data_IF_999034943140
#
_entry.id   IF_999034943140
#
_cell.length_a   1.000
_cell.length_b   1.000
_cell.length_c   1.000
_cell.angle_alpha   90.00
_cell.angle_beta   90.00
_cell.angle_gamma   90.00
#
_symmetry.space_group_name_H-M   'P 1'
#
loop_
_entity.id
_entity.type
_entity.pdbx_description
1 polymer ?
#
# COMPACT_ATOMS: atom_id res chain seq x y z
N UNK A 1 -1.09 14.35 -34.64
CA UNK A 1 -1.29 15.21 -35.72
C UNK A 1 -2.64 14.92 -36.16
N UNK A 2 -3.92 15.41 -35.39
CA UNK A 2 -3.88 17.13 -34.93
C UNK A 2 -4.93 16.99 -33.57
N UNK A 3 -4.46 17.44 -32.48
CA UNK A 3 -5.58 18.02 -31.64
C UNK A 3 -5.95 19.44 -31.79
N UNK A 4 -7.35 19.33 -32.42
CA UNK A 4 -7.75 20.60 -33.13
C UNK A 4 -9.43 20.88 -32.38
N UNK A 5 -9.25 20.94 -30.97
CA UNK A 5 -10.50 22.20 -30.35
C UNK A 5 -10.43 23.40 -31.00
N UNK A 6 -10.88 23.46 -32.16
CA UNK A 6 -11.29 24.85 -32.33
C UNK A 6 -11.77 25.41 -31.11
N UNK A 7 -11.13 27.07 -31.39
CA UNK A 7 -11.84 27.90 -30.48
C UNK A 7 -12.75 28.09 -30.37
N UNK A 8 -13.76 27.91 -31.05
CA UNK A 8 -15.21 28.59 -31.22
C UNK A 8 -15.87 27.44 -29.65
N UNK A 9 -15.34 26.31 -29.73
CA UNK A 9 -15.53 25.23 -29.22
C UNK A 9 -15.59 25.62 -27.41
N UNK A 10 -14.68 26.29 -27.20
CA UNK A 10 -14.43 26.44 -25.54
C UNK A 10 -14.98 27.95 -25.27
N UNK A 11 -15.72 28.76 -26.11
CA UNK A 11 -16.71 29.61 -25.95
C UNK A 11 -18.14 29.44 -25.99
N UNK A 12 -18.34 28.19 -26.84
CA UNK A 12 -19.81 27.79 -26.61
C UNK A 12 -20.28 27.04 -25.04
N UNK A 13 -19.11 26.34 -24.69
CA UNK A 13 -18.68 25.80 -23.31
C UNK A 13 -19.02 26.97 -22.38
N UNK A 14 -18.92 28.09 -22.50
CA UNK A 14 -19.05 28.89 -20.82
C UNK A 14 -19.54 29.79 -21.15
N UNK A 15 -20.49 29.91 -22.13
CA UNK A 15 -21.70 30.48 -22.41
C UNK A 15 -23.25 29.54 -22.08
N UNK A 16 -22.87 28.34 -22.36
CA UNK A 16 -23.85 27.09 -21.95
C UNK A 16 -23.81 27.32 -20.05
N UNK A 17 -22.52 27.40 -19.97
CA UNK A 17 -22.59 27.89 -18.37
C UNK A 17 -23.07 28.26 -17.84
N UNK A 18 -22.67 29.43 -18.29
CA UNK A 18 -23.20 31.37 -17.82
C UNK A 18 -24.77 30.85 -18.16
N UNK A 19 -25.66 30.40 -18.83
CA UNK A 19 -26.94 30.28 -18.87
C UNK A 19 -27.52 29.82 -17.74
N UNK A 20 -26.49 28.32 -17.89
CA UNK A 20 -27.09 26.75 -16.22
C UNK A 20 -27.59 27.91 -14.87
N UNK A 21 -26.29 28.73 -14.85
CA UNK A 21 -25.64 29.66 -13.53
C UNK A 21 -27.17 31.01 -13.49
N UNK A 22 -27.15 31.51 -14.35
CA UNK A 22 -28.57 32.76 -14.77
C UNK A 22 -29.87 32.07 -14.51
N UNK A 23 -30.39 30.88 -14.42
CA UNK A 23 -31.48 30.29 -14.63
C UNK A 23 -31.14 29.59 -13.05
N UNK A 24 -30.43 29.59 -12.10
CA UNK A 24 -30.50 28.86 -10.80
C UNK A 24 -31.18 30.41 -9.61
N UNK A 25 -32.25 30.48 -9.80
CA UNK A 25 -32.38 31.67 -8.47
C UNK A 25 -32.48 31.77 -7.04
N UNK A 26 -30.59 32.03 -6.83
CA UNK A 26 -30.13 31.44 -5.14
C UNK A 26 -30.27 32.97 -4.37
N UNK A 27 -31.58 33.50 -4.55
CA UNK A 27 -31.82 35.00 -3.39
C UNK A 27 -33.11 33.82 -2.64
N UNK A 28 -32.83 32.99 -1.89
CA UNK A 28 -34.25 32.65 -1.08
C UNK A 28 -34.01 32.12 -0.01
N UNK A 29 -34.24 32.67 1.62
CA UNK A 29 -34.47 32.40 2.59
C UNK A 29 -33.54 32.41 3.78
N UNK A 30 -32.60 33.61 4.05
CA UNK A 30 -32.70 33.69 5.85
C UNK A 30 -33.81 33.88 6.47
N UNK A 31 -34.05 33.41 7.69
CA UNK A 31 -34.50 33.42 8.58
C UNK A 31 -36.01 32.47 8.91
N UNK A 32 -35.79 32.01 9.55
CA UNK A 32 -37.09 30.75 10.45
C UNK A 32 -36.27 30.33 11.63
N UNK A 33 -37.08 31.58 12.99
CA UNK A 33 -36.46 31.67 14.46
C UNK A 33 -38.35 30.92 14.53
N UNK A 34 -38.75 29.82 14.94
CA UNK A 34 -39.72 29.15 15.51
C UNK A 34 -39.69 28.61 16.43
N UNK A 35 -40.42 29.29 18.22
CA UNK A 35 -40.41 28.37 19.09
C UNK A 35 -41.70 27.58 19.17
N UNK A 36 -41.91 26.65 19.88
CA UNK A 36 -43.15 25.98 19.81
C UNK A 36 -42.76 24.86 21.38
N UNK A 37 -43.05 25.33 22.33
CA UNK A 37 -43.88 25.09 23.74
C UNK A 37 -44.36 22.98 23.55
N UNK A 38 -43.75 22.29 24.87
CA UNK A 38 -44.80 21.27 25.06
C UNK A 38 -46.41 22.03 25.58
N UNK A 39 -46.86 20.74 26.32
CA UNK A 39 -46.90 20.52 27.52
C UNK A 39 -47.35 18.68 27.24
N UNK A 40 -46.86 18.14 29.01
CA UNK A 40 -47.59 17.25 29.67
C UNK A 40 -48.02 15.47 29.23
N UNK A 41 -47.28 15.05 29.73
CA UNK A 41 -47.80 13.63 29.93
C UNK A 41 -47.13 12.52 31.06
N UNK A 42 -46.88 12.71 32.11
CA UNK A 42 -46.38 11.91 33.48
C UNK A 42 -46.93 10.83 33.50
N UNK A 43 -46.54 9.63 33.59
CA UNK A 43 -47.24 8.26 34.02
C UNK A 43 -45.92 7.56 34.51
N UNK A 44 -45.51 7.30 35.99
CA UNK A 44 -44.67 6.41 36.05
C UNK A 44 -44.90 4.82 35.91
N UNK A 45 -43.73 4.47 35.82
CA UNK A 45 -43.56 3.09 35.76
C UNK A 45 -42.43 2.47 37.50
N UNK A 46 -42.74 1.83 38.29
CA UNK A 46 -42.04 1.80 39.39
C UNK A 46 -41.74 -0.04 39.33
N UNK A 47 -40.82 -0.40 38.94
CA UNK A 47 -40.32 -2.01 38.65
C UNK A 47 -38.58 -1.91 39.13
N UNK A 48 -38.50 -2.14 40.30
CA UNK A 48 -37.17 -2.34 41.37
C UNK A 48 -37.02 -4.08 40.67
N UNK A 49 -35.49 -4.29 41.01
CA UNK A 49 -34.74 -5.45 41.74
C UNK A 49 -34.25 -6.06 40.47
N UNK A 50 -33.08 -6.74 40.36
CA UNK A 50 -32.14 -7.71 39.62
C UNK A 50 -31.32 -7.21 39.66
N UNK A 51 -29.97 -7.36 40.27
CA UNK A 51 -28.79 -7.19 39.94
C UNK A 51 -27.99 -8.52 40.05
N UNK A 52 -27.57 -8.76 38.88
CA UNK A 52 -26.18 -9.81 39.30
C UNK A 52 -25.09 -9.32 39.37
N UNK A 53 -24.24 -10.28 40.24
CA UNK A 53 -22.75 -9.37 40.78
C UNK A 53 -21.63 -10.12 39.76
N UNK A 54 -20.64 -8.73 39.42
CA UNK A 54 -19.28 -9.57 39.88
C UNK A 54 -18.74 -10.07 38.30
N UNK A 55 -18.91 -8.82 37.38
CA UNK A 55 -17.95 -9.51 35.94
C UNK A 55 -17.12 -8.06 35.80
N UNK A 56 -16.22 -8.46 36.65
CA UNK A 56 -14.63 -7.33 36.36
C UNK A 56 -14.31 -6.65 35.46
N UNK A 57 -14.86 -6.04 34.52
CA UNK A 57 -14.11 -4.85 33.51
C UNK A 57 -13.14 -4.98 33.70
N UNK A 58 -12.74 -5.70 32.64
CA UNK A 58 -11.18 -5.91 32.36
C UNK A 58 -10.43 -4.37 32.10
N UNK A 59 -9.51 -3.73 32.95
CA UNK A 59 -9.60 -2.20 32.33
C UNK A 59 -9.01 -2.59 30.51
N UNK A 60 -9.89 -1.36 29.88
CA UNK A 60 -9.33 -1.24 28.54
C UNK A 60 -7.75 -0.83 28.55
N UNK A 61 -7.08 -1.77 27.93
CA UNK A 61 -5.35 -0.84 27.80
C UNK A 61 -5.82 0.54 27.17
N UNK A 62 -5.29 1.36 28.63
CA UNK A 62 -5.29 2.52 28.48
C UNK A 62 -3.38 2.87 27.70
N UNK A 63 -3.48 2.80 26.73
CA UNK A 63 -2.65 3.56 25.91
C UNK A 63 -3.46 3.27 24.21
N UNK A 64 -3.41 4.12 23.96
CA UNK A 64 -4.03 4.69 22.64
C UNK A 64 -2.83 3.81 21.89
N UNK A 65 -3.20 3.31 20.77
CA UNK A 65 -2.08 2.64 19.80
C UNK A 65 -1.90 4.01 19.45
N UNK A 66 -0.15 4.42 19.67
CA UNK A 66 0.26 5.81 18.61
C UNK A 66 -0.01 5.48 16.95
N UNK A 67 -0.46 6.42 16.64
CA UNK A 67 -0.90 6.02 15.07
C UNK A 67 0.29 5.59 14.08
N UNK A 68 0.35 4.46 13.44
CA UNK A 68 1.32 4.31 12.95
C UNK A 68 1.08 4.24 11.57
N UNK A 69 2.06 5.43 10.73
CA UNK A 69 2.02 5.27 9.35
C UNK A 69 3.14 4.32 8.84
N UNK A 70 3.12 3.58 7.80
CA UNK A 70 4.18 2.67 7.34
C UNK A 70 3.86 2.19 6.31
N UNK A 71 5.49 2.93 5.32
CA UNK A 71 5.14 2.64 3.67
C UNK A 71 6.14 1.45 3.32
N UNK A 72 5.27 0.01 3.07
CA UNK A 72 5.92 -0.99 2.76
C UNK A 72 5.94 -1.41 1.33
N UNK A 73 7.41 -1.54 0.44
CA UNK A 73 7.50 -1.82 -0.92
C UNK A 73 7.59 -3.61 -0.97
N UNK A 74 6.86 -4.12 -1.76
CA UNK A 74 7.57 -5.36 -1.56
C UNK A 74 7.82 -5.56 -3.30
N UNK A 75 9.07 -6.34 -3.26
CA UNK A 75 8.92 -6.69 -5.14
C UNK A 75 8.93 -8.36 -5.05
N UNK A 76 8.06 -8.57 -6.28
CA UNK A 76 7.81 -9.76 -6.12
C UNK A 76 8.81 -10.77 -7.64
N UNK A 77 9.49 -11.40 -7.45
CA UNK A 77 10.00 -12.19 -8.41
C UNK A 77 9.87 -13.32 -8.52
N UNK A 78 10.24 -13.89 -10.14
CA UNK A 78 9.88 -15.28 -10.36
C UNK A 78 11.01 -16.72 -9.89
N UNK A 79 11.80 -16.05 -8.96
CA UNK A 79 12.92 -16.32 -8.45
C UNK A 79 12.70 -17.45 -7.53
N UNK A 80 13.56 -18.44 -7.40
CA UNK A 80 12.94 -19.79 -7.00
C UNK A 80 12.77 -19.49 -5.35
N UNK A 81 14.36 -19.39 -5.43
CA UNK A 81 14.75 -19.14 -3.84
C UNK A 81 15.42 -17.87 -3.05
N UNK A 82 14.83 -17.91 -1.44
CA UNK A 82 15.18 -16.27 -0.67
C UNK A 82 16.62 -16.46 -1.16
N UNK A 83 17.46 -17.59 -0.52
CA UNK A 83 18.84 -17.27 -0.90
C UNK A 83 19.40 -16.49 -2.44
N UNK A 84 18.99 -17.01 -3.27
CA UNK A 84 19.41 -16.47 -4.78
C UNK A 84 19.08 -15.13 -5.06
N UNK A 85 17.85 -14.76 -4.57
CA UNK A 85 17.32 -13.12 -4.47
C UNK A 85 18.25 -12.68 -3.65
N UNK A 86 18.66 -13.09 -2.48
CA UNK A 86 19.35 -12.26 -1.52
C UNK A 86 21.04 -12.11 -2.04
N UNK A 87 21.18 -13.39 -2.82
CA UNK A 87 22.52 -13.07 -3.63
C UNK A 87 22.08 -11.51 -4.61
N UNK A 88 21.48 -12.13 -5.61
CA UNK A 88 21.08 -11.31 -6.19
C UNK A 88 21.35 -9.47 -5.46
N UNK A 89 20.39 -9.22 -5.14
CA UNK A 89 20.32 -8.31 -4.17
C UNK A 89 21.38 -7.78 -3.69
N UNK A 90 22.26 -8.43 -2.62
CA UNK A 90 23.54 -8.34 -2.28
C UNK A 90 24.70 -7.96 -2.75
N UNK A 91 24.80 -8.72 -4.38
CA UNK A 91 25.78 -8.69 -5.81
C UNK A 91 25.63 -7.01 -5.83
N UNK A 92 24.34 -6.58 -6.15
CA UNK A 92 23.77 -5.33 -7.12
C UNK A 92 23.56 -4.22 -5.78
N UNK A 93 24.25 -4.46 -4.60
CA UNK A 93 24.37 -2.97 -3.22
C UNK A 93 22.79 -3.16 -2.71
N UNK A 94 22.11 -3.52 -2.99
CA UNK A 94 20.35 -3.72 -2.79
C UNK A 94 20.35 -4.01 -0.80
N UNK A 95 20.02 -3.07 -0.13
CA UNK A 95 19.62 -3.07 1.09
C UNK A 95 18.42 -3.64 1.48
N UNK A 96 17.79 -4.57 1.61
CA UNK A 96 16.35 -5.43 1.65
C UNK A 96 16.25 -6.40 2.33
N UNK A 97 15.00 -7.04 2.95
CA UNK A 97 14.48 -7.94 3.48
C UNK A 97 14.15 -8.69 2.33
N UNK A 98 15.12 -10.22 2.37
CA UNK A 98 13.77 -11.10 1.26
C UNK A 98 13.59 -12.26 1.57
N UNK A 99 12.33 -12.70 1.48
CA UNK A 99 11.43 -13.57 2.11
C UNK A 99 10.82 -14.54 1.19
N UNK A 100 10.98 -15.75 1.41
CA UNK A 100 10.33 -16.98 0.48
C UNK A 100 9.16 -17.17 0.46
N UNK A 101 8.55 -17.47 -0.55
CA UNK A 101 6.88 -17.74 -0.64
C UNK A 101 7.21 -18.89 -1.46
N UNK A 102 5.77 -20.07 -1.00
CA UNK A 102 5.34 -20.80 -2.18
C UNK A 102 5.37 -20.41 -3.78
N UNK A 103 5.35 -19.62 -4.12
CA UNK A 103 5.39 -19.37 -5.63
C UNK A 103 6.95 -18.46 -6.45
N UNK A 104 8.03 -18.39 -4.71
CA UNK A 104 9.36 -18.23 -5.17
C UNK A 104 10.06 -17.47 -3.82
N UNK A 105 10.49 -16.05 -4.25
CA UNK A 105 10.69 -15.49 -3.49
C UNK A 105 10.50 -13.58 -3.75
N UNK A 106 10.25 -12.89 -2.31
CA UNK A 106 10.41 -11.58 -2.76
C UNK A 106 11.11 -10.61 -1.86
N UNK A 107 11.65 -9.37 -2.39
CA UNK A 107 12.22 -8.85 -1.45
C UNK A 107 11.32 -7.20 -0.94
N UNK A 108 11.89 -7.07 0.49
CA UNK A 108 11.06 -5.97 0.70
C UNK A 108 12.19 -4.97 1.80
N UNK A 109 11.09 -3.47 1.29
CA UNK A 109 12.06 -2.79 2.04
C UNK A 109 10.72 -1.72 2.67
N UNK A 110 10.89 -1.55 4.10
CA UNK A 110 10.06 -0.25 4.74
C UNK A 110 10.34 0.90 4.66
N UNK A 111 9.91 1.94 4.68
CA UNK A 111 9.66 3.17 4.23
C UNK A 111 9.18 4.16 5.31
N UNK A 112 9.57 4.99 5.74
CA UNK A 112 8.29 5.87 6.89
C UNK A 112 7.50 6.39 5.87
N UNK A 113 6.26 6.24 6.81
CA UNK A 113 5.28 6.95 5.92
C UNK A 113 5.30 8.26 6.14
N UNK A 114 4.73 9.19 5.14
CA UNK A 114 4.33 10.67 5.26
C UNK A 114 3.02 11.15 5.96
N UNK A 115 2.45 9.90 6.17
CA UNK A 115 0.88 10.33 6.54
C UNK A 115 0.16 11.57 7.94
N UNK A 116 1.95 12.54 8.52
CA UNK A 116 1.44 13.41 9.05
C UNK A 116 0.79 14.73 8.36
N UNK A 117 0.92 14.78 7.05
CA UNK A 117 0.30 15.39 6.11
C UNK A 117 -0.49 15.22 5.21
N UNK A 118 -1.19 14.66 4.74
CA UNK A 118 -1.87 14.07 3.57
C UNK A 118 -1.73 15.06 2.41
N UNK A 119 -0.70 14.60 1.50
CA UNK A 119 -0.37 15.52 0.24
C UNK A 119 -1.65 15.24 -0.98
N UNK A 120 -2.81 15.87 -1.39
CA UNK A 120 -3.95 15.71 -2.69
C UNK A 120 -2.70 14.90 -3.51
N UNK A 121 -2.23 15.35 -3.79
CA UNK A 121 -1.15 14.66 -4.74
C UNK A 121 -1.21 13.05 -4.61
N UNK A 122 -1.80 12.59 -4.01
CA UNK A 122 -1.44 11.02 -3.39
C UNK A 122 -2.50 10.51 -3.70
N UNK A 123 -3.72 11.27 -3.87
CA UNK A 123 -5.25 11.16 -4.24
C UNK A 123 -5.12 10.35 -5.19
N UNK A 124 -4.70 10.70 -6.38
CA UNK A 124 -4.34 10.94 -7.57
C UNK A 124 -4.12 9.46 -8.47
N UNK A 125 -3.68 8.75 -7.54
CA UNK A 125 -2.88 7.55 -7.99
C UNK A 125 -1.82 7.80 -8.98
N UNK A 126 -0.40 7.66 -8.77
CA UNK A 126 0.47 7.52 -9.86
C UNK A 126 2.06 7.16 -9.65
N UNK A 127 2.64 7.19 -10.98
CA UNK A 127 4.23 7.07 -10.55
C UNK A 127 4.77 7.78 -9.58
N UNK A 128 4.38 9.01 -9.62
CA UNK A 128 4.96 10.03 -8.26
C UNK A 128 5.26 9.75 -7.09
N UNK A 129 4.09 8.73 -6.83
CA UNK A 129 4.11 8.11 -4.98
C UNK A 129 4.73 6.73 -4.66
N UNK A 130 5.16 6.51 -5.70
CA UNK A 130 6.15 4.86 -5.50
C UNK A 130 7.50 5.92 -5.11
N UNK A 131 8.29 5.23 -3.94
CA UNK A 131 9.64 5.11 -3.08
C UNK A 131 10.23 5.38 -4.39
N UNK A 132 11.39 5.95 -4.70
CA UNK A 132 12.37 6.36 -5.72
C UNK A 132 13.32 4.83 -5.24
N UNK A 133 13.31 4.60 -4.22
CA UNK A 133 14.20 2.63 -4.15
C UNK A 133 14.02 1.81 -3.76
N UNK A 134 12.27 2.31 -3.90
CA UNK A 134 11.50 0.61 -4.04
C UNK A 134 11.69 0.54 -5.73
N UNK A 135 11.34 1.30 -6.81
CA UNK A 135 11.48 1.99 -7.98
C UNK A 135 12.52 1.10 -8.64
N UNK A 136 13.62 1.32 -8.25
CA UNK A 136 14.76 1.30 -8.24
C UNK A 136 15.40 -0.82 -8.07
N UNK A 137 15.26 -0.63 -7.18
CA UNK A 137 15.20 -2.52 -6.44
C UNK A 137 14.40 -3.39 -7.41
N UNK A 138 12.88 -2.73 -7.83
CA UNK A 138 11.80 -3.32 -8.99
C UNK A 138 12.98 -3.37 -10.14
N UNK A 139 13.23 -2.37 -10.47
CA UNK A 139 14.02 -2.04 -12.29
C UNK A 139 15.12 -3.01 -11.90
N UNK A 140 15.51 -3.03 -10.81
CA UNK A 140 17.24 -3.62 -10.66
C UNK A 140 16.64 -5.11 -10.82
N UNK A 141 16.04 -5.67 -10.11
CA UNK A 141 15.70 -6.71 -10.01
C UNK A 141 15.07 -7.62 -11.29
N UNK A 142 14.12 -6.81 -12.10
CA UNK A 142 13.53 -6.98 -13.32
C UNK A 142 14.78 -6.85 -14.66
N UNK A 143 15.55 -6.37 -14.43
CA UNK A 143 17.12 -6.89 -15.25
C UNK A 143 17.36 -8.24 -15.36
N UNK A 144 17.60 -8.67 -14.18
CA UNK A 144 18.21 -9.86 -13.56
C UNK A 144 16.97 -11.09 -13.38
N UNK A 145 15.92 -11.31 -14.02
CA UNK A 145 14.63 -11.74 -14.21
C UNK A 145 14.27 -11.91 -15.63
N UNK A 146 13.69 -12.67 -16.44
CA UNK A 146 13.74 -13.09 -17.68
C UNK A 146 11.88 -12.67 -17.42
N UNK A 147 10.88 -12.69 -16.56
CA UNK A 147 9.87 -12.35 -16.49
C UNK A 147 9.52 -11.10 -16.10
N UNK A 148 10.70 -10.24 -15.65
CA UNK A 148 10.77 -9.11 -15.37
C UNK A 148 10.55 -9.16 -13.48
N UNK A 149 10.13 -8.55 -12.71
CA UNK A 149 9.30 -7.72 -11.68
C UNK A 149 8.14 -7.42 -11.57
N UNK A 150 7.53 -7.46 -9.92
CA UNK A 150 6.42 -6.40 -10.11
C UNK A 150 6.04 -6.12 -8.23
N UNK A 151 6.13 -4.38 -8.48
CA UNK A 151 6.23 -3.83 -7.20
C UNK A 151 4.88 -3.58 -6.68
N UNK A 152 5.20 -4.76 -5.41
CA UNK A 152 3.74 -3.77 -4.83
C UNK A 152 4.18 -2.69 -3.59
N UNK A 153 3.69 -1.29 -3.92
CA UNK A 153 3.34 -0.59 -2.37
C UNK A 153 2.09 0.10 -1.58
N UNK A 154 2.30 -0.43 -0.52
CA UNK A 154 1.13 0.16 0.53
C UNK A 154 1.60 1.09 1.73
N UNK A 155 0.21 1.86 1.53
CA UNK A 155 0.74 2.87 2.19
C UNK A 155 -0.35 3.07 3.47
N UNK A 156 0.47 2.64 4.24
CA UNK A 156 -0.74 2.07 5.58
C UNK A 156 -0.86 3.01 6.78
N UNK A 157 -1.81 3.05 7.00
CA UNK A 157 -2.50 3.64 8.42
C UNK A 157 -3.10 3.16 9.29
N UNK A 158 -2.77 2.73 10.16
CA UNK A 158 -3.44 1.93 11.85
C UNK A 158 -3.77 3.07 12.59
N UNK A 159 -5.29 3.31 12.83
CA UNK A 159 -6.16 3.80 13.86
C UNK A 159 -5.62 4.78 13.93
N UNK A 160 -6.03 6.18 12.87
CA UNK A 160 -5.33 7.32 12.55
C UNK A 160 -7.49 7.79 12.21
N UNK A 161 -7.12 9.04 13.64
CA UNK A 161 -8.69 9.88 13.01
C UNK A 161 -9.83 8.87 13.94
N UNK A 162 -10.88 8.89 13.58
CA UNK A 162 -11.75 8.46 13.98
C UNK A 162 -12.35 7.02 14.01
N UNK A 163 -11.10 6.35 13.16
CA UNK A 163 -11.39 4.88 12.11
C UNK A 163 -10.82 4.21 13.07
N UNK A 164 -11.24 2.99 13.52
CA UNK A 164 -10.46 1.68 14.22
C UNK A 164 -10.07 0.64 12.74
N UNK A 165 -8.99 0.60 12.91
CA UNK A 165 -8.33 -0.55 11.96
C UNK A 165 -7.06 0.08 10.87
N UNK A 166 -6.60 -0.79 9.85
CA UNK A 166 -5.90 -0.60 8.91
C UNK A 166 -6.84 0.01 7.59
N UNK A 167 -6.40 1.19 7.55
CA UNK A 167 -6.56 2.11 6.67
C UNK A 167 -5.24 2.51 5.07
N UNK A 168 -5.80 2.82 3.99
CA UNK A 168 -3.99 2.94 3.29
C UNK A 168 -5.07 2.78 1.46
N UNK A 169 -3.58 2.61 0.99
CA UNK A 169 -3.61 2.40 -0.37
C UNK A 169 -2.23 1.96 -0.72
N UNK A 170 -2.72 0.40 -2.07
CA UNK A 170 -1.65 -0.49 -1.76
C UNK A 170 -2.23 -0.49 -3.57
N UNK A 171 -0.85 0.02 -4.23
CA UNK A 171 -0.38 -0.15 -5.52
C UNK A 171 0.13 -1.27 -6.44
N UNK A 172 0.31 -1.39 -7.60
CA UNK A 172 0.88 -2.47 -7.82
C UNK A 172 1.34 -2.02 -9.27
N UNK A 173 2.90 -2.51 -9.69
CA UNK A 173 3.48 -2.07 -10.89
C UNK A 173 4.42 -3.33 -11.96
N UNK A 174 4.24 -2.97 -12.90
CA UNK A 174 4.71 -4.46 -13.74
C UNK A 174 6.04 -3.73 -14.32
N UNK A 175 7.41 -4.06 -13.84
CA UNK A 175 9.15 -3.97 -14.30
C UNK A 175 9.80 -4.66 -14.75
N UNK A 176 9.81 -4.46 -16.07
CA UNK A 176 10.73 -4.98 -17.28
C UNK A 176 11.59 -4.47 -17.68
N UNK A 177 13.00 -5.07 -18.00
CA UNK A 177 14.34 -4.77 -18.17
C UNK A 177 14.82 -3.48 -17.81
N UNK A 178 14.50 -2.97 -16.33
CA UNK A 178 14.93 -1.75 -15.67
C UNK A 178 14.24 -0.98 -16.49
N UNK A 179 13.06 -0.82 -16.44
CA UNK A 179 12.16 0.14 -16.69
C UNK A 179 10.66 -0.21 -16.30
N UNK A 180 9.57 0.94 -15.49
CA UNK A 180 8.68 0.73 -15.38
C UNK A 180 7.44 0.53 -16.18
N UNK A 181 6.62 -0.99 -16.50
CA UNK A 181 6.07 -1.05 -17.24
C UNK A 181 4.52 -0.62 -16.80
N UNK A 182 3.05 -1.17 -17.60
CA UNK A 182 2.15 -0.60 -17.05
C UNK A 182 1.19 -0.88 -15.53
N UNK A 183 0.63 -0.47 -14.61
CA UNK A 183 -0.44 -0.59 -13.31
C UNK A 183 -0.59 -1.91 -13.55
N UNK A 184 -1.02 -2.23 -12.50
CA UNK A 184 -1.24 -3.65 -12.40
C UNK A 184 -2.55 -3.47 -11.35
N UNK A 185 -3.24 -4.10 -11.23
CA UNK A 185 -4.69 -4.78 -10.44
C UNK A 185 -3.91 -5.76 -8.98
N UNK A 186 -3.87 -4.30 -7.77
CA UNK A 186 -2.85 -4.76 -6.76
C UNK A 186 -3.78 -6.03 -6.23
N UNK A 187 -5.18 -5.99 -5.91
CA UNK A 187 -6.20 -6.86 -5.69
C UNK A 187 -6.43 -8.17 -6.33
N UNK A 188 -6.07 -8.33 -7.77
CA UNK A 188 -5.93 -9.73 -8.74
C UNK A 188 -4.48 -10.32 -8.31
N UNK A 189 -3.43 -9.27 -7.95
CA UNK A 189 -1.78 -9.81 -7.95
C UNK A 189 -2.30 -10.43 -6.49
N UNK A 190 -2.81 -9.89 -5.16
CA UNK A 190 -2.40 -9.88 -3.77
C UNK A 190 -3.49 -11.62 -4.05
N UNK A 191 -4.90 -11.74 -4.32
CA UNK A 191 -5.68 -13.20 -4.54
C UNK A 191 -4.87 -14.61 -5.37
N UNK A 192 -3.55 -14.01 -5.60
CA UNK A 192 -2.31 -15.35 -6.17
C UNK A 192 -1.67 -15.69 -5.62
N UNK A 193 -1.31 -14.79 -4.35
CA UNK A 193 0.05 -14.78 -3.73
C UNK A 193 -0.19 -15.64 -2.27
N UNK A 194 1.08 -16.06 -2.00
CA UNK A 194 0.69 -16.57 -0.81
C UNK A 194 0.64 -15.69 1.00
N UNK A 195 -0.15 -16.07 1.83
CA UNK A 195 -0.19 -15.30 2.71
C UNK A 195 0.68 -14.46 3.69
N UNK A 196 2.13 -15.01 3.44
CA UNK A 196 3.36 -14.44 3.97
C UNK A 196 3.45 -12.81 3.12
N UNK A 197 3.15 -12.93 2.05
CA UNK A 197 3.52 -11.73 1.68
C UNK A 197 2.49 -11.09 1.73
N UNK A 198 1.02 -11.07 1.29
CA UNK A 198 -0.24 -10.12 2.22
C UNK A 198 -0.03 -9.99 3.12
N UNK A 199 0.30 -10.47 4.45
CA UNK A 199 0.93 -10.39 5.93
C UNK A 199 2.26 -9.54 6.34
N UNK A 200 3.18 -9.57 5.08
CA UNK A 200 4.22 -8.67 5.38
C UNK A 200 3.69 -7.22 4.86
N UNK A 201 2.96 -7.14 3.42
CA UNK A 201 2.83 -6.23 2.99
C UNK A 201 1.69 -4.86 3.75
N UNK A 202 0.81 -5.82 4.54
CA UNK A 202 -0.22 -5.04 5.70
C UNK A 202 0.75 -5.10 6.77
N UNK A 203 2.33 -5.29 7.16
CA UNK A 203 2.79 -4.97 8.33
C UNK A 203 2.44 -5.94 9.75
N UNK A 204 1.47 -6.91 9.14
CA UNK A 204 1.09 -7.52 10.20
C UNK A 204 2.28 -8.38 10.44
N UNK A 205 3.07 -9.01 9.59
CA UNK A 205 4.01 -9.93 10.36
C UNK A 205 5.52 -8.79 9.91
N UNK A 206 6.53 -8.52 10.52
CA UNK A 206 7.84 -7.88 10.49
C UNK A 206 8.16 -8.94 9.03
N UNK A 207 8.90 -8.20 7.96
CA UNK A 207 9.85 -9.01 6.71
C UNK A 207 10.86 -10.05 7.63
N UNK A 208 11.88 -8.98 8.79
CA UNK A 208 12.45 -9.88 9.35
C UNK A 208 12.33 -11.00 10.13
N UNK A 209 11.22 -10.98 10.90
CA UNK A 209 10.12 -12.17 11.75
C UNK A 209 9.53 -13.19 10.67
N UNK A 210 9.26 -13.08 9.28
CA UNK A 210 9.26 -14.19 8.27
C UNK A 210 10.01 -15.16 8.42
N UNK A 211 9.38 -16.24 8.61
CA UNK A 211 10.37 -17.61 7.97
C UNK A 211 10.40 -18.18 7.24
N UNK A 212 12.20 -18.05 7.32
CA UNK A 212 13.00 -18.11 6.75
C UNK A 212 13.74 -16.89 5.82
N UNK A 213 13.48 -15.53 6.10
CA UNK A 213 13.57 -14.21 6.03
C UNK A 213 15.36 -14.38 6.07
N UNK A 214 15.70 -13.52 5.06
CA UNK A 214 17.24 -13.42 4.66
C UNK A 214 17.77 -11.83 4.69
N UNK A 215 18.25 -10.76 5.12
CA UNK A 215 18.95 -9.94 5.29
C UNK A 215 19.73 -9.97 4.56
N UNK A 216 19.94 -8.97 3.40
CA UNK A 216 21.04 -8.71 2.21
C UNK A 216 22.21 -8.70 3.04
N UNK A 217 22.31 -7.71 3.86
CA UNK A 217 23.32 -7.35 4.67
C UNK A 217 24.47 -8.83 4.96
N UNK A 218 23.73 -9.78 5.53
CA UNK A 218 24.22 -10.73 6.34
C UNK A 218 24.92 -12.01 4.91
N UNK A 219 24.51 -11.57 3.85
CA UNK A 219 24.69 -12.53 2.64
C UNK A 219 26.14 -11.97 2.46
N UNK A 220 27.43 -12.90 2.23
CA UNK A 220 28.65 -13.26 2.18
C UNK A 220 28.95 -13.55 1.08
N UNK A 221 29.25 -12.16 0.29
CA UNK A 221 29.46 -11.99 -0.96
C UNK A 221 30.28 -13.11 -1.63
N UNK A 222 31.82 -13.23 -1.09
CA UNK A 222 32.23 -14.60 -1.31
C UNK A 222 31.37 -15.95 -1.73
N UNK A 223 30.26 -16.66 -1.45
CA UNK A 223 29.57 -17.26 -1.10
C UNK A 223 28.89 -17.56 -2.39
N UNK A 224 28.52 -15.87 -2.48
CA UNK A 224 27.48 -15.62 -4.20
C UNK A 224 27.95 -16.63 -5.20
N UNK A 225 29.42 -15.42 -5.31
CA UNK A 225 30.48 -15.68 -6.60
C UNK A 225 30.45 -17.46 -6.82
N UNK A 226 30.48 -18.41 -5.90
CA UNK A 226 31.18 -20.03 -5.87
C UNK A 226 29.72 -20.64 -6.48
N UNK A 227 28.38 -19.90 -6.60
CA UNK A 227 27.57 -20.61 -7.27
C UNK A 227 27.47 -20.31 -8.72
N UNK A 228 27.91 -18.99 -9.45
CA UNK A 228 28.20 -18.76 -10.83
C UNK A 228 29.30 -19.32 -11.31
N UNK A 229 30.08 -19.55 -10.76
CA UNK A 229 31.22 -20.88 -11.11
C UNK A 229 30.97 -22.26 -11.03
N UNK A 230 29.87 -22.59 -10.53
CA UNK A 230 29.63 -24.14 -10.85
C UNK A 230 28.95 -24.60 -11.80
N UNK A 231 28.55 -23.55 -12.75
CA UNK A 231 27.59 -23.59 -14.22
C UNK A 231 28.63 -23.63 -15.31
N UNK A 232 29.60 -23.54 -15.17
CA UNK A 232 30.62 -23.13 -16.49
C UNK A 232 31.43 -24.35 -16.67
N UNK A 233 31.27 -25.66 -15.80
CA UNK A 233 32.38 -26.65 -16.52
C UNK A 233 31.55 -27.47 -16.63
N UNK A 234 31.76 -27.21 -18.26
CA UNK A 234 31.39 -28.40 -19.53
C UNK A 234 32.32 -29.55 -19.18
N UNK A 235 31.68 -30.28 -19.78
CA UNK A 235 32.31 -31.77 -19.84
C UNK A 235 32.39 -32.00 -21.02
N UNK A 236 33.65 -32.39 -21.45
CA UNK A 236 34.24 -33.05 -22.88
C UNK A 236 34.74 -32.12 -23.80
N UNK A 237 36.73 -32.75 -23.39
CA UNK A 237 37.58 -33.29 -24.53
C UNK A 237 38.14 -33.85 -24.40
N UNK A 238 37.84 -35.53 -24.73
CA UNK A 238 38.73 -36.62 -24.68
C UNK A 238 38.17 -36.67 -26.49
#
# INVERSE_FOLDING_TARGET
>A
MNDQTTPDDADRIDDEFAALVEGLDLDGAEDATGQGQGPDGLTAWDGAAGAPDGGAARPAPTGSPAARALKIAVVLTPLPTAEALASLCAMSGLDCVVVPASSGAFAVKEFASAHAEWDIAELLGGSENEPAEAAELAATLSRLSRGGSVLLTADLATDVGIEQGLSGTITARRFAGGKPGEEASAGLILSQMDQVVEDVLLGITRPEEAPGAVLTSEVKTGRAMRWFGRGLRRPGAD
#
